data_IF_115515388142
#
_entry.id   IF_115515388142
#
_cell.length_a   1.000
_cell.length_b   1.000
_cell.length_c   1.000
_cell.angle_alpha   90.00
_cell.angle_beta   90.00
_cell.angle_gamma   90.00
#
_symmetry.space_group_name_H-M   'P 1'
#
loop_
_entity.id
_entity.type
_entity.pdbx_description
1 polymer ?
#
# COMPACT_ATOMS: atom_id res chain seq x y z
N UNK A 1 23.08 -5.97 -13.04
CA UNK A 1 22.13 -6.65 -13.98
C UNK A 1 21.07 -6.58 -12.86
N UNK A 2 19.94 -5.37 -13.48
CA UNK A 2 18.72 -6.18 -12.53
C UNK A 2 18.16 -7.62 -12.81
N UNK A 3 17.90 -7.24 -11.56
CA UNK A 3 17.18 -9.16 -11.34
C UNK A 3 15.63 -9.03 -12.05
N UNK A 4 15.45 -10.18 -12.96
CA UNK A 4 14.14 -10.50 -13.80
C UNK A 4 12.95 -9.82 -12.83
N UNK A 5 13.18 -10.07 -11.61
CA UNK A 5 11.79 -10.05 -10.79
C UNK A 5 11.65 -8.98 -9.42
N UNK A 6 12.49 -7.65 -9.48
CA UNK A 6 12.51 -6.70 -9.04
C UNK A 6 11.72 -5.76 -9.12
N UNK A 7 10.76 -5.76 -7.95
CA UNK A 7 9.85 -4.35 -7.48
C UNK A 7 10.14 -3.11 -7.20
N UNK A 8 9.97 -2.10 -7.78
CA UNK A 8 10.46 -0.96 -8.19
C UNK A 8 8.93 0.35 -7.63
N UNK A 9 9.29 0.90 -6.04
CA UNK A 9 8.52 1.78 -5.65
C UNK A 9 8.42 2.71 -6.67
N UNK A 10 7.44 3.45 -7.71
CA UNK A 10 7.32 4.49 -8.38
C UNK A 10 7.01 5.83 -7.50
N UNK A 11 7.44 7.03 -7.82
CA UNK A 11 7.12 8.40 -7.33
C UNK A 11 5.69 8.63 -7.24
N UNK A 12 5.29 9.62 -6.11
CA UNK A 12 4.06 9.26 -5.83
C UNK A 12 3.95 10.83 -6.55
N UNK A 13 2.47 10.71 -6.93
CA UNK A 13 1.48 11.92 -7.67
C UNK A 13 1.14 12.81 -6.49
N UNK A 14 0.72 12.53 -5.33
CA UNK A 14 0.08 13.65 -4.54
C UNK A 14 0.75 13.43 -3.01
N UNK A 15 0.75 14.45 -2.22
CA UNK A 15 0.70 14.36 -0.95
C UNK A 15 -0.22 14.23 -0.02
N UNK A 16 0.00 13.33 1.03
CA UNK A 16 -1.28 13.01 1.89
C UNK A 16 -0.68 13.08 3.31
N UNK A 17 -0.91 12.19 3.86
CA UNK A 17 -0.88 11.78 5.68
C UNK A 17 -1.52 10.45 5.75
N UNK A 18 -1.08 9.59 5.19
CA UNK A 18 -1.51 8.39 4.96
C UNK A 18 -0.66 6.99 5.88
N UNK A 19 -0.66 6.81 6.37
CA UNK A 19 0.34 5.83 7.31
C UNK A 19 0.37 4.34 7.31
N UNK A 20 -0.88 3.47 6.68
CA UNK A 20 -0.95 2.66 6.18
C UNK A 20 -0.95 1.19 7.72
N UNK A 21 -1.36 1.90 8.62
CA UNK A 21 -1.19 1.33 9.73
C UNK A 21 -1.94 0.16 10.25
N UNK A 22 -3.60 0.35 9.33
CA UNK A 22 -4.30 -0.53 9.64
C UNK A 22 -4.15 -2.22 9.53
N UNK A 23 -5.06 -2.80 9.36
CA UNK A 23 -4.76 -4.45 8.72
C UNK A 23 -4.67 -4.39 7.26
N UNK A 24 -4.00 -5.01 6.86
CA UNK A 24 -3.42 -5.58 5.53
C UNK A 24 -4.35 -6.52 5.31
N UNK A 25 -4.99 -6.50 3.73
CA UNK A 25 -5.68 -7.48 3.12
C UNK A 25 -4.76 -7.15 1.76
N UNK A 26 -5.03 -8.49 1.03
CA UNK A 26 -4.52 -8.55 -0.59
C UNK A 26 -5.39 -9.70 -1.30
N UNK A 27 -5.86 -9.12 -2.79
CA UNK A 27 -6.16 -9.87 -3.24
C UNK A 27 -6.20 -11.44 -3.45
N UNK A 28 -6.79 -12.42 -3.67
CA UNK A 28 -6.84 -13.98 -3.59
C UNK A 28 -5.84 -14.01 -5.02
N UNK A 29 -5.81 -13.10 -6.23
CA UNK A 29 -4.91 -12.89 -7.15
C UNK A 29 -3.22 -12.97 -6.66
N UNK A 30 -3.15 -11.45 -5.43
CA UNK A 30 -2.00 -11.60 -5.29
C UNK A 30 -1.26 -12.74 -5.01
N UNK A 31 -2.26 -13.29 -4.05
CA UNK A 31 -1.19 -14.56 -2.75
C UNK A 31 -1.71 -15.72 -3.64
N UNK A 32 -1.97 -15.96 -5.12
CA UNK A 32 -1.85 -17.14 -6.28
C UNK A 32 -0.52 -16.65 -6.70
N UNK A 33 -0.42 -15.29 -7.52
CA UNK A 33 0.54 -14.81 -8.64
C UNK A 33 2.09 -14.31 -7.68
N UNK A 34 2.14 -13.67 -7.13
CA UNK A 34 3.30 -13.32 -6.13
C UNK A 34 3.95 -14.25 -5.38
N UNK A 35 5.17 -14.19 -4.69
CA UNK A 35 5.43 -14.96 -4.24
C UNK A 35 5.76 -14.44 -2.79
N UNK A 36 5.85 -15.46 -1.55
CA UNK A 36 5.50 -14.83 -0.58
C UNK A 36 6.70 -13.78 -0.10
N UNK A 37 7.81 -14.09 -0.76
CA UNK A 37 9.38 -13.36 -0.53
C UNK A 37 8.72 -11.81 -1.23
N UNK A 38 8.21 -11.84 -2.39
CA UNK A 38 7.92 -10.67 -2.82
C UNK A 38 7.17 -10.00 -2.12
N UNK A 39 5.78 -10.24 -1.55
CA UNK A 39 4.86 -10.15 -0.76
C UNK A 39 5.96 -9.46 0.50
N UNK A 40 6.58 -10.37 1.11
CA UNK A 40 6.84 -9.75 2.37
C UNK A 40 8.13 -8.38 1.89
N UNK A 41 8.61 -8.71 1.04
CA UNK A 41 9.81 -7.21 0.20
C UNK A 41 8.54 -6.23 0.35
N UNK A 42 7.47 -6.13 -0.64
CA UNK A 42 6.80 -4.97 -0.72
C UNK A 42 5.88 -4.72 0.20
N UNK A 43 5.79 -5.51 1.46
CA UNK A 43 4.83 -5.28 2.51
C UNK A 43 6.63 -4.20 3.50
N UNK A 44 7.59 -4.50 3.26
CA UNK A 44 8.74 -3.83 4.10
C UNK A 44 9.00 -3.13 3.37
N UNK A 45 9.31 -2.90 2.32
CA UNK A 45 9.26 -1.29 1.70
C UNK A 45 8.46 -0.38 2.14
N UNK A 46 7.33 -0.42 1.62
CA UNK A 46 6.17 0.37 2.18
C UNK A 46 6.39 0.62 3.92
N UNK A 47 6.40 -0.10 4.64
CA UNK A 47 6.65 0.35 5.96
C UNK A 47 7.89 1.35 6.04
N UNK A 48 8.95 1.02 5.90
CA UNK A 48 10.07 1.74 6.06
C UNK A 48 9.50 3.30 5.03
N UNK A 49 9.29 3.24 4.02
CA UNK A 49 9.10 4.29 3.19
C UNK A 49 8.00 4.93 4.33
N UNK A 50 7.07 4.24 4.77
CA UNK A 50 6.29 5.21 5.85
C UNK A 50 6.63 5.95 6.83
N UNK A 51 7.52 5.02 7.89
CA UNK A 51 8.51 5.73 8.05
C UNK A 51 9.47 6.84 8.46
N UNK A 52 9.47 6.85 6.57
CA UNK A 52 10.86 8.16 6.63
C UNK A 52 9.76 9.32 5.85
N UNK A 53 9.07 9.02 5.49
CA UNK A 53 8.29 10.55 4.81
C UNK A 53 7.16 10.90 5.77
N UNK A 54 6.48 12.03 5.90
CA UNK A 54 6.11 12.62 5.97
C UNK A 54 4.23 12.54 5.58
N UNK A 55 4.53 12.98 4.33
CA UNK A 55 3.30 13.24 3.12
C UNK A 55 3.44 12.17 2.15
N UNK A 56 2.45 11.09 2.86
CA UNK A 56 2.51 10.10 1.93
C UNK A 56 1.04 9.70 1.03
N UNK A 57 0.89 9.89 -0.13
CA UNK A 57 -0.53 9.36 -0.63
C UNK A 57 -0.67 8.09 -0.31
N UNK A 58 -1.81 8.18 -0.48
CA UNK A 58 -3.30 7.14 -0.13
C UNK A 58 -2.50 5.47 -0.83
N UNK A 59 -2.11 6.20 -1.90
CA UNK A 59 -1.99 4.84 -3.68
C UNK A 59 -0.16 5.27 -3.28
N UNK A 60 -0.03 3.50 -3.11
CA UNK A 60 1.57 3.33 -3.61
C UNK A 60 1.86 2.40 -4.75
N UNK A 61 2.34 2.64 -5.66
CA UNK A 61 2.73 1.73 -6.36
C UNK A 61 3.86 1.42 -6.72
N UNK A 62 3.95 0.13 -7.01
CA UNK A 62 5.21 -0.54 -7.13
C UNK A 62 4.95 -1.52 -8.70
N UNK A 63 6.03 -1.36 -9.33
CA UNK A 63 5.75 -1.63 -11.03
C UNK A 63 7.18 -2.86 -10.80
N UNK A 64 6.87 -3.91 -11.89
CA UNK A 64 8.23 -5.17 -11.62
C UNK A 64 8.77 -4.51 -13.28
N UNK A 65 10.02 -5.31 -13.60
CA UNK A 65 10.21 -5.08 -14.43
C UNK A 65 9.26 -6.14 -16.18
N UNK A 66 8.42 -7.07 -15.62
CA UNK A 66 8.08 -7.81 -16.69
C UNK A 66 6.64 -6.52 -16.87
N UNK A 67 6.52 -5.25 -16.71
CA UNK A 67 5.23 -5.00 -16.73
C UNK A 67 4.03 -4.54 -16.28
N UNK A 68 4.39 -5.97 -14.52
CA UNK A 68 2.87 -6.28 -14.33
C UNK A 68 3.50 -4.75 -12.81
N UNK A 69 2.32 -4.13 -12.74
CA UNK A 69 1.58 -2.94 -11.16
C UNK A 69 1.00 -3.77 -10.33
N UNK A 70 1.29 -3.30 -8.87
CA UNK A 70 0.96 -3.75 -7.95
C UNK A 70 0.53 -1.89 -6.89
N UNK A 71 -0.58 -2.01 -6.91
CA UNK A 71 -1.01 -1.23 -5.78
C UNK A 71 -1.56 -1.38 -4.26
N UNK A 72 -0.62 -0.79 -3.37
CA UNK A 72 -0.94 -0.34 -1.95
C UNK A 72 -2.02 0.97 -1.88
N UNK A 73 -3.30 0.56 -1.77
CA UNK A 73 -4.23 1.77 -1.08
C UNK A 73 -4.40 1.54 0.56
N UNK A 74 -4.30 2.28 0.98
CA UNK A 74 -4.83 3.12 2.74
C UNK A 74 -6.15 3.67 2.39
N UNK A 75 -6.86 3.38 2.92
CA UNK A 75 -8.66 3.64 3.64
C UNK A 75 -8.57 5.11 4.05
N UNK A 76 -7.69 5.46 5.21
CA UNK A 76 -8.35 5.94 6.34
C UNK A 76 -6.67 6.96 6.48
N UNK A 77 -6.92 8.14 6.17
CA UNK A 77 -5.84 8.94 6.35
C UNK A 77 -5.84 9.51 7.89
N UNK A 78 -4.45 9.52 8.84
CA UNK A 78 -4.50 10.16 10.03
C UNK A 78 -5.16 11.36 10.11
N UNK A 79 -5.48 12.50 9.04
CA UNK A 79 -6.03 13.71 9.41
C UNK A 79 -7.80 13.04 9.43
N UNK A 80 -8.27 11.28 8.61
CA UNK A 80 -9.62 11.62 8.65
C UNK A 80 -9.70 10.65 10.26
N UNK A 81 -8.89 10.24 10.21
CA UNK A 81 -9.32 9.25 11.80
C UNK A 81 -9.23 10.09 13.18
N UNK A 82 -8.44 11.70 12.87
CA UNK A 82 -8.51 12.47 14.20
C UNK A 82 -9.24 13.88 14.01
N UNK A 83 -10.21 13.66 12.23
CA UNK A 83 -11.18 14.93 12.50
C UNK A 83 -12.29 14.69 13.77
N UNK A 84 -12.66 13.62 14.06
CA UNK A 84 -13.97 13.20 14.52
C UNK A 84 -15.39 13.20 14.12
N UNK A 85 -14.54 13.25 12.65
CA UNK A 85 -16.19 13.13 10.98
C UNK A 85 -16.69 11.26 11.52
N UNK A 86 -15.29 10.28 11.63
CA UNK A 86 -15.61 9.46 12.41
C UNK A 86 -15.95 8.60 13.89
N UNK A 87 -16.51 7.93 13.90
CA UNK A 87 -16.91 7.30 15.17
C UNK A 87 -15.55 6.22 15.40
N UNK A 88 -15.24 5.83 16.62
CA UNK A 88 -14.17 5.02 17.12
C UNK A 88 -14.46 3.65 16.71
N UNK A 89 -15.79 3.11 15.85
CA UNK A 89 -16.34 1.98 15.83
C UNK A 89 -16.01 1.62 14.09
N UNK A 90 -16.57 3.56 13.30
CA UNK A 90 -16.06 3.02 11.89
C UNK A 90 -14.12 2.92 11.17
N UNK A 91 -13.67 3.61 12.78
CA UNK A 91 -12.23 3.97 12.19
C UNK A 91 -11.92 2.08 12.45
N UNK A 92 -12.21 1.41 13.56
CA UNK A 92 -11.72 0.44 13.82
C UNK A 92 -11.95 -0.77 12.39
N UNK A 93 -13.11 -0.73 11.79
CA UNK A 93 -13.87 -1.03 10.21
C UNK A 93 -12.99 -0.95 9.47
N UNK A 94 -12.43 0.71 9.22
CA UNK A 94 -12.25 1.16 8.14
C UNK A 94 -10.80 1.38 7.98
N UNK A 95 -10.08 1.46 9.44
CA UNK A 95 -8.46 0.80 9.54
C UNK A 95 -7.89 -0.48 8.72
N UNK A 96 -7.64 -0.05 7.47
CA UNK A 96 -6.94 -1.11 6.52
C UNK A 96 -6.42 -0.67 5.43
N UNK A 97 -5.84 -0.99 4.56
CA UNK A 97 -4.91 -1.39 3.67
C UNK A 97 -5.02 -2.20 2.88
N UNK A 98 -4.91 -2.62 1.53
CA UNK A 98 -4.82 -3.20 0.51
C UNK A 98 -3.74 -3.47 -0.60
N UNK A 99 -3.51 -4.73 -0.77
CA UNK A 99 -3.03 -4.73 -1.78
C UNK A 99 -3.55 -5.74 -3.09
N UNK A 100 -2.91 -4.64 -4.17
CA UNK A 100 -4.32 -5.72 -5.49
C UNK A 100 -2.85 -5.44 -6.49
N UNK A 101 -3.22 -6.23 -7.92
CA UNK A 101 -3.00 -5.61 -8.82
C UNK A 101 -3.78 -4.42 -9.35
N UNK A 102 -3.01 -3.62 -10.59
CA UNK A 102 -3.40 -2.43 -11.01
C UNK A 102 -4.52 -2.39 -12.03
N UNK A 103 -4.89 -3.86 -12.58
CA UNK A 103 -5.83 -4.13 -13.13
C UNK A 103 -6.88 -4.88 -12.70
N UNK A 104 -6.96 -4.83 -10.84
CA UNK A 104 -8.26 -5.36 -10.37
C UNK A 104 -8.80 -4.04 -10.33
N UNK A 105 -8.22 -2.48 -10.08
CA UNK A 105 -9.13 -1.32 -9.67
C UNK A 105 -9.57 -0.84 -11.42
#
# INVERSE_FOLDING_TARGET
>A
MATKNTWVRQPQEKHGNYIFNGKSYMTTKIMNEISNEEIMWIISDLKEFVQQEKEIDYLIVYRRNDGRKIFCIDQLSKSMMESGEYSEEEIREYDYWTILFAEEY
#
